data_IF_166733251962
#
_entry.id   IF_166733251962
#
_cell.length_a   1.000
_cell.length_b   1.000
_cell.length_c   1.000
_cell.angle_alpha   90.00
_cell.angle_beta   90.00
_cell.angle_gamma   90.00
#
_symmetry.space_group_name_H-M   'P 1'
#
loop_
_entity.id
_entity.type
_entity.pdbx_description
1 polymer ?
#
# COMPACT_ATOMS: atom_id res chain seq x y z
N UNK A 1 -0.17 -7.11 -18.70
CA UNK A 1 0.42 -5.83 -18.00
C UNK A 1 0.04 -5.06 -17.23
N UNK A 2 0.11 -4.43 -15.98
CA UNK A 2 -0.72 -3.71 -14.87
C UNK A 2 0.27 -2.31 -15.92
N UNK A 3 -0.57 -1.50 -15.88
CA UNK A 3 -0.48 0.19 -15.96
C UNK A 3 -1.16 1.03 -15.42
N UNK A 4 0.32 2.21 -15.32
CA UNK A 4 -0.06 3.58 -14.38
C UNK A 4 0.14 4.83 -14.89
N UNK A 5 0.59 5.85 -14.39
CA UNK A 5 0.78 7.22 -15.24
C UNK A 5 2.49 6.94 -15.30
N UNK A 6 2.90 6.38 -14.56
CA UNK A 6 4.16 5.77 -14.54
C UNK A 6 4.96 4.71 -14.35
N UNK A 7 4.69 3.46 -15.86
CA UNK A 7 5.15 2.54 -15.73
C UNK A 7 6.34 1.68 -15.52
N UNK A 8 6.93 2.64 -15.69
CA UNK A 8 8.70 2.35 -15.62
C UNK A 8 8.52 2.17 -14.10
N UNK A 9 8.18 3.08 -13.26
CA UNK A 9 8.50 3.59 -11.76
C UNK A 9 8.02 2.06 -10.78
N UNK A 10 6.80 2.14 -11.12
CA UNK A 10 5.84 1.03 -11.25
C UNK A 10 6.43 -0.27 -11.00
N UNK A 11 6.86 -0.73 -12.32
CA UNK A 11 7.02 -1.89 -12.42
C UNK A 11 8.53 -2.51 -11.75
N UNK A 12 9.48 -0.91 -11.81
CA UNK A 12 11.17 -1.34 -10.99
C UNK A 12 10.55 -1.55 -9.64
N UNK A 13 9.33 -1.13 -8.64
CA UNK A 13 9.10 -1.39 -7.58
C UNK A 13 8.40 -2.51 -7.19
N UNK A 14 7.68 -3.02 -8.32
CA UNK A 14 6.95 -4.52 -8.15
C UNK A 14 7.95 -5.46 -8.66
N UNK A 15 8.83 -5.17 -9.34
CA UNK A 15 10.14 -6.16 -9.56
C UNK A 15 10.96 -6.51 -8.32
N UNK A 16 11.01 -5.44 -7.19
CA UNK A 16 11.99 -5.83 -6.11
C UNK A 16 12.50 -6.85 -5.82
N UNK A 17 11.42 -7.97 -5.54
CA UNK A 17 11.58 -9.31 -5.15
C UNK A 17 10.23 -9.89 -5.28
N UNK A 18 10.71 -11.21 -4.94
CA UNK A 18 9.47 -12.48 -5.22
C UNK A 18 8.03 -11.48 -4.38
N UNK A 19 8.06 -11.26 -3.05
CA UNK A 19 7.07 -10.82 -2.28
C UNK A 19 6.17 -9.67 -2.77
N UNK A 20 7.04 -8.61 -3.26
CA UNK A 20 6.90 -7.14 -4.12
C UNK A 20 5.55 -6.98 -4.87
N UNK A 21 4.75 -8.37 -5.22
CA UNK A 21 3.66 -8.35 -6.14
C UNK A 21 2.57 -8.84 -5.52
N UNK A 22 2.84 -9.41 -4.22
CA UNK A 22 2.00 -9.62 -3.10
C UNK A 22 1.25 -8.50 -1.96
N UNK A 23 0.22 -8.31 -1.25
CA UNK A 23 -0.13 -7.37 -0.54
C UNK A 23 0.16 -8.33 0.97
N UNK A 24 0.99 -7.18 1.46
CA UNK A 24 1.72 -6.97 3.35
C UNK A 24 0.43 -6.74 3.82
N UNK A 25 -0.37 -5.60 3.75
CA UNK A 25 -1.56 -4.89 4.39
C UNK A 25 -2.28 -4.06 3.26
N UNK A 26 -3.71 -4.33 4.26
CA UNK A 26 -4.77 -4.00 3.88
C UNK A 26 -5.82 -2.89 5.06
N UNK A 27 -6.05 -1.47 4.77
CA UNK A 27 -6.17 -1.01 5.94
C UNK A 27 -7.74 -0.25 5.63
N UNK A 28 -8.52 0.47 6.57
CA UNK A 28 -9.74 1.20 6.50
C UNK A 28 -9.56 2.01 7.04
N UNK A 29 -10.00 3.68 6.65
CA UNK A 29 -9.47 4.81 6.77
C UNK A 29 -10.85 5.07 7.74
N UNK A 30 -11.05 5.40 8.84
CA UNK A 30 -11.87 5.46 9.64
C UNK A 30 -12.16 7.23 10.55
N UNK A 31 -10.91 8.06 10.19
CA UNK A 31 -10.89 9.03 10.88
C UNK A 31 -12.29 10.20 9.93
N UNK A 32 -12.98 10.32 11.11
CA UNK A 32 -13.88 11.81 10.46
C UNK A 32 -13.50 12.66 10.24
N UNK A 33 -12.32 13.01 10.38
CA UNK A 33 -11.95 14.41 10.12
C UNK A 33 -10.91 14.70 9.26
N UNK A 34 -10.78 13.59 8.37
CA UNK A 34 -9.59 13.87 7.02
C UNK A 34 -10.67 13.48 6.00
N UNK A 35 -11.30 14.57 5.45
CA UNK A 35 -12.19 14.41 4.47
C UNK A 35 -11.50 14.39 2.80
N UNK A 36 -10.68 14.43 2.57
CA UNK A 36 -9.65 15.30 1.84
C UNK A 36 -8.33 14.57 1.61
N UNK A 37 -7.94 14.30 0.02
CA UNK A 37 -6.15 13.75 -0.13
C UNK A 37 -5.26 15.52 0.72
N UNK A 38 -4.43 14.97 1.12
CA UNK A 38 -3.42 15.82 1.78
C UNK A 38 -2.38 15.48 1.16
N UNK A 39 -2.33 14.60 0.44
CA UNK A 39 -0.88 14.32 -0.49
C UNK A 39 0.13 13.65 0.33
N UNK A 40 0.02 13.35 1.89
CA UNK A 40 0.64 12.69 2.81
C UNK A 40 0.47 11.41 3.06
N UNK A 41 0.93 10.59 2.85
CA UNK A 41 1.03 8.78 3.40
C UNK A 41 -0.41 8.68 4.64
N UNK A 42 0.41 9.30 5.20
CA UNK A 42 -0.18 8.99 6.75
C UNK A 42 -1.60 9.75 7.09
N UNK A 43 -2.15 10.83 6.42
CA UNK A 43 -3.04 11.48 6.54
C UNK A 43 -4.31 10.69 5.53
N UNK A 44 -3.45 10.17 4.36
CA UNK A 44 -4.16 10.03 2.97
C UNK A 44 -5.07 8.41 3.34
N UNK A 45 -3.94 7.72 3.95
CA UNK A 45 -4.58 6.45 4.60
C UNK A 45 -5.55 6.09 5.84
N UNK A 46 -5.87 7.56 6.25
CA UNK A 46 -6.94 7.97 7.32
C UNK A 46 -8.02 8.38 6.91
N UNK A 47 -8.11 8.20 5.69
CA UNK A 47 -9.32 9.29 5.48
C UNK A 47 -10.72 8.35 5.65
N UNK A 48 -11.65 9.36 6.08
CA UNK A 48 -13.15 8.78 6.30
C UNK A 48 -13.99 8.00 5.26
N UNK A 49 -13.55 6.41 5.31
CA UNK A 49 -14.47 5.84 4.58
C UNK A 49 -13.13 5.53 3.51
N UNK A 50 -12.52 5.78 3.52
CA UNK A 50 -11.20 4.95 2.72
C UNK A 50 -11.04 3.97 2.93
N UNK A 51 -9.84 3.01 1.51
CA UNK A 51 -9.30 1.72 1.90
C UNK A 51 -8.05 2.07 0.91
N UNK A 52 -7.10 0.92 1.24
CA UNK A 52 -6.29 0.93 1.13
C UNK A 52 -5.08 -0.71 1.08
N UNK A 53 -4.55 -0.49 -0.14
CA UNK A 53 -3.38 -2.14 -0.14
C UNK A 53 -2.11 -1.77 -0.05
N UNK A 54 -1.51 -2.67 0.75
CA UNK A 54 0.24 -2.31 0.81
C UNK A 54 0.71 -3.31 -0.15
N UNK A 55 1.63 -3.35 -1.17
CA UNK A 55 2.49 -4.21 -1.71
C UNK A 55 3.14 -4.41 -0.66
N UNK A 56 3.91 -5.75 -0.64
CA UNK A 56 5.45 -6.04 -0.14
C UNK A 56 5.05 -6.77 1.44
N UNK A 57 6.16 -6.10 2.55
CA UNK A 57 6.23 -7.13 3.59
C UNK A 57 4.53 -6.98 4.33
N UNK A 58 4.38 -8.12 4.93
CA UNK A 58 3.70 -7.85 6.36
C UNK A 58 4.23 -7.61 7.30
N UNK A 59 3.25 -7.01 8.14
CA UNK A 59 3.75 -6.71 9.48
C UNK A 59 4.07 -7.84 10.57
N UNK A 60 4.54 -7.89 11.43
CA UNK A 60 4.80 -9.39 12.07
C UNK A 60 3.85 -9.58 13.00
N UNK A 61 3.31 -8.40 13.60
CA UNK A 61 2.17 -8.28 14.59
C UNK A 61 0.94 -8.79 13.56
N UNK A 62 1.01 -8.80 12.09
CA UNK A 62 0.04 -9.48 11.49
C UNK A 62 0.74 -9.94 10.45
N UNK A 63 1.45 -11.37 10.46
CA UNK A 63 2.06 -11.70 9.35
C UNK A 63 0.93 -12.54 8.82
N UNK A 64 1.04 -12.51 7.06
CA UNK A 64 -0.47 -12.94 6.06
C UNK A 64 0.90 -14.23 5.02
N UNK A 65 2.11 -14.44 5.68
CA UNK A 65 2.83 -15.51 5.02
C UNK A 65 4.00 -14.56 3.76
N UNK A 66 3.58 -13.21 3.27
CA UNK A 66 4.59 -12.23 2.58
C UNK A 66 5.72 -11.72 2.91
N UNK A 67 6.98 -12.05 2.50
CA UNK A 67 8.25 -11.64 2.96
C UNK A 67 8.35 -10.78 1.82
N UNK A 68 8.98 -9.15 1.98
CA UNK A 68 9.91 -8.71 0.84
C UNK A 68 10.25 -7.78 1.46
N UNK A 69 11.47 -6.73 0.76
CA UNK A 69 12.21 -6.21 1.09
C UNK A 69 11.21 -4.22 1.22
N UNK A 70 10.36 -4.26 0.62
CA UNK A 70 9.54 -3.23 0.37
C UNK A 70 8.35 -3.13 1.19
#
# INVERSE_FOLDING_TARGET
>A
SAHSNDDERITKVLNTDEGARYIGEFAIGVNPFIEKPMRDTLFDEKIKGSFHFTPGNAYDDAFNGNKSAI
#
